data_IF_687065186014
#
_entry.id   IF_687065186014
#
_cell.length_a   1.000
_cell.length_b   1.000
_cell.length_c   1.000
_cell.angle_alpha   90.00
_cell.angle_beta   90.00
_cell.angle_gamma   90.00
#
_symmetry.space_group_name_H-M   'P 1'
#
loop_
_entity.id
_entity.type
_entity.pdbx_description
1 polymer ?
#
# COMPACT_ATOMS: atom_id res chain seq x y z
N UNK A 1 -15.74 -7.39 -9.13
CA UNK A 1 -14.75 -8.08 -9.05
C UNK A 1 -14.66 -6.88 -7.81
N UNK A 2 -13.85 -7.23 -6.87
CA UNK A 2 -12.96 -5.93 -5.79
C UNK A 2 -11.68 -5.61 -6.92
N UNK A 3 -11.64 -4.28 -6.73
CA UNK A 3 -10.73 -3.74 -7.46
C UNK A 3 -9.40 -3.41 -6.47
N UNK A 4 -8.11 -3.35 -6.78
CA UNK A 4 -7.26 -2.17 -6.15
C UNK A 4 -6.69 -0.88 -6.25
N UNK A 5 -6.65 -0.19 -5.86
CA UNK A 5 -6.29 1.63 -6.73
C UNK A 5 -5.38 1.83 -5.81
N UNK A 6 -4.25 2.18 -6.12
CA UNK A 6 -2.48 2.47 -5.95
C UNK A 6 -2.71 4.44 -6.12
N UNK A 7 -2.48 4.80 -5.04
CA UNK A 7 -2.60 6.55 -4.57
C UNK A 7 -1.06 6.50 -4.55
N UNK A 8 -0.57 7.43 -4.99
CA UNK A 8 1.16 7.68 -5.27
C UNK A 8 1.47 9.01 -5.72
N UNK A 9 2.26 9.65 -5.09
CA UNK A 9 3.34 10.73 -5.44
C UNK A 9 3.81 11.64 -4.55
N UNK A 10 4.69 12.33 -4.14
CA UNK A 10 5.46 13.04 -3.19
C UNK A 10 4.56 13.41 -1.68
N UNK A 11 5.29 13.41 -1.14
CA UNK A 11 4.36 14.03 0.30
C UNK A 11 4.35 15.39 0.22
N UNK A 12 2.98 15.86 0.63
CA UNK A 12 2.78 16.95 0.63
C UNK A 12 1.78 17.60 -0.27
N UNK A 13 1.06 16.10 -1.05
CA UNK A 13 0.06 16.53 -2.41
C UNK A 13 -0.99 16.77 -2.00
N UNK A 14 -1.38 15.72 -0.49
CA UNK A 14 -2.70 15.73 -0.43
C UNK A 14 -3.22 14.33 -0.41
N UNK A 15 -2.44 13.60 -0.69
CA UNK A 15 -2.85 11.82 -1.08
C UNK A 15 -3.35 11.45 0.25
N UNK A 16 -3.23 11.19 1.43
CA UNK A 16 -4.19 10.61 2.23
C UNK A 16 -5.36 11.51 2.19
N UNK A 17 -5.89 12.50 1.95
CA UNK A 17 -7.43 13.03 2.15
C UNK A 17 -8.05 12.80 0.48
N UNK A 18 -7.24 12.53 -0.27
CA UNK A 18 -7.76 11.81 -2.01
C UNK A 18 -8.23 10.20 -1.65
N UNK A 19 -7.31 9.66 -0.63
CA UNK A 19 -7.41 8.23 -0.78
C UNK A 19 -8.49 8.07 0.15
N UNK A 20 -8.98 8.88 1.10
CA UNK A 20 -9.86 8.60 2.26
C UNK A 20 -11.36 8.54 1.58
N UNK A 21 -11.06 9.82 0.66
CA UNK A 21 -12.34 10.30 -0.18
C UNK A 21 -12.89 9.17 -1.29
N UNK A 22 -11.86 8.72 -1.66
CA UNK A 22 -11.96 7.84 -3.29
C UNK A 22 -12.59 6.67 -1.86
N UNK A 23 -11.70 5.71 -1.36
CA UNK A 23 -12.27 4.89 -0.24
C UNK A 23 -13.68 5.11 0.07
N UNK A 24 -14.13 6.01 0.55
CA UNK A 24 -15.71 6.28 1.10
C UNK A 24 -16.34 5.79 -0.30
N UNK A 25 -16.09 6.13 -1.00
CA UNK A 25 -16.97 6.40 -2.79
C UNK A 25 -17.46 4.82 -2.96
N UNK A 26 -16.79 3.68 -1.92
CA UNK A 26 -16.91 2.31 -2.70
C UNK A 26 -17.91 1.87 -1.31
N UNK A 27 -18.92 0.78 -1.44
CA UNK A 27 -19.54 0.56 -0.50
C UNK A 27 -18.86 -0.80 0.74
N UNK A 28 -17.76 -1.36 0.05
CA UNK A 28 -16.95 -1.87 0.69
C UNK A 28 -15.72 -1.82 0.74
N UNK A 29 -14.85 -1.21 1.35
CA UNK A 29 -13.64 -0.88 0.86
C UNK A 29 -12.70 -0.49 2.41
N UNK A 30 -11.21 -1.01 1.86
CA UNK A 30 -10.14 -0.83 2.88
C UNK A 30 -9.16 0.52 2.51
N UNK A 31 -8.83 0.73 3.51
CA UNK A 31 -7.88 1.82 3.07
C UNK A 31 -6.27 1.29 3.84
N UNK A 32 -5.49 1.53 3.33
CA UNK A 32 -3.70 1.09 3.63
C UNK A 32 -2.87 2.26 3.13
N UNK A 33 -2.55 2.68 4.45
CA UNK A 33 -1.54 3.55 4.77
C UNK A 33 0.02 3.07 4.56
N UNK A 34 0.55 3.03 3.38
CA UNK A 34 1.91 2.20 3.32
C UNK A 34 2.90 2.53 4.79
N UNK A 35 3.13 4.08 4.64
CA UNK A 35 3.75 4.65 5.92
C UNK A 35 3.23 3.91 7.18
N UNK A 36 2.32 3.80 7.05
CA UNK A 36 1.93 3.22 8.83
C UNK A 36 2.23 2.24 8.90
N UNK A 37 2.33 0.58 7.91
CA UNK A 37 2.83 -0.36 7.60
C UNK A 37 4.40 -0.09 7.74
N UNK A 38 5.31 0.70 7.07
CA UNK A 38 6.50 0.64 7.22
C UNK A 38 7.07 0.98 8.13
N UNK A 39 6.21 1.99 9.05
CA UNK A 39 6.41 2.61 10.79
C UNK A 39 6.05 1.09 11.72
N UNK A 40 5.48 0.45 11.47
CA UNK A 40 5.22 -0.21 12.42
C UNK A 40 6.64 -1.68 12.97
N UNK A 41 7.68 -1.30 12.05
CA UNK A 41 8.65 -2.11 12.89
C UNK A 41 8.96 -1.10 13.83
N UNK A 42 9.68 -1.12 15.17
CA UNK A 42 10.25 -0.62 16.26
C UNK A 42 11.68 -0.77 16.37
N UNK A 43 12.11 -2.13 16.67
CA UNK A 43 13.20 -2.80 16.96
C UNK A 43 14.16 -2.79 15.31
N UNK A 44 14.98 -2.17 15.54
CA UNK A 44 15.75 -2.02 14.33
C UNK A 44 15.09 -1.61 12.92
N UNK A 45 14.69 -0.62 13.20
CA UNK A 45 14.16 0.49 12.29
C UNK A 45 15.29 1.10 11.46
N UNK A 46 15.14 0.88 10.09
CA UNK A 46 15.91 1.78 8.85
C UNK A 46 15.11 2.62 8.19
N UNK A 47 15.50 3.55 8.07
CA UNK A 47 14.77 4.37 7.07
C UNK A 47 14.86 4.13 5.36
N UNK A 48 13.45 3.94 4.72
CA UNK A 48 13.13 3.13 3.63
C UNK A 48 14.53 3.66 2.66
N UNK A 49 15.06 4.99 2.70
CA UNK A 49 15.85 5.59 1.64
C UNK A 49 17.92 4.91 1.74
N UNK A 50 17.95 4.20 2.83
CA UNK A 50 18.85 3.70 3.93
C UNK A 50 19.35 2.23 3.04
N UNK A 51 20.59 1.78 3.40
CA UNK A 51 21.06 0.72 3.36
C UNK A 51 20.59 -0.22 4.30
N UNK A 52 20.23 -1.40 4.42
CA UNK A 52 19.54 -2.05 5.26
C UNK A 52 18.37 -1.94 5.59
N UNK A 53 17.35 -0.98 5.27
CA UNK A 53 16.00 -1.05 4.81
C UNK A 53 15.51 -2.34 5.25
N UNK A 54 14.24 -2.31 5.84
CA UNK A 54 12.87 -3.35 5.86
C UNK A 54 12.09 -3.91 5.00
N UNK A 55 12.45 -2.91 3.23
CA UNK A 55 11.58 -2.20 2.42
C UNK A 55 11.14 -4.05 1.81
N UNK A 56 11.99 -5.04 1.61
CA UNK A 56 11.49 -6.37 1.18
C UNK A 56 10.42 -6.85 2.37
N UNK A 57 10.50 -6.81 3.43
CA UNK A 57 9.49 -7.34 4.27
C UNK A 57 8.45 -6.73 4.57
N UNK A 58 8.52 -4.84 4.49
CA UNK A 58 7.43 -4.27 4.42
C UNK A 58 6.36 -4.45 2.85
N UNK A 59 7.16 -4.58 1.69
CA UNK A 59 6.53 -5.11 0.52
C UNK A 59 5.99 -6.38 1.12
N UNK A 60 5.98 -7.21 1.21
CA UNK A 60 5.21 -8.35 1.94
C UNK A 60 4.17 -8.80 2.63
N UNK A 61 4.52 -7.89 3.26
CA UNK A 61 3.13 -7.18 4.44
C UNK A 61 2.22 -6.53 3.85
N UNK A 62 2.59 -5.57 2.98
CA UNK A 62 1.35 -5.05 2.03
C UNK A 62 0.68 -5.51 0.59
N UNK A 63 1.56 -6.60 0.53
CA UNK A 63 0.66 -7.54 -0.90
C UNK A 63 0.01 -8.53 0.28
N UNK A 64 0.42 -8.97 1.38
CA UNK A 64 -0.44 -10.09 2.15
C UNK A 64 -2.12 -9.24 2.63
N UNK A 65 -1.94 -8.32 3.29
CA UNK A 65 -2.69 -7.35 4.05
C UNK A 65 -3.94 -7.07 2.27
N UNK A 66 -3.50 -6.79 1.35
CA UNK A 66 -3.85 -6.29 0.11
C UNK A 66 -4.99 -7.10 -0.30
N UNK A 67 -3.78 -8.57 -0.46
CA UNK A 67 -4.90 -9.92 -1.11
C UNK A 67 -6.21 -10.11 -0.28
N UNK A 68 -5.23 -10.19 1.39
CA UNK A 68 -6.70 -10.67 1.99
C UNK A 68 -8.28 -9.52 1.89
N UNK A 69 -7.92 -8.76 1.72
CA UNK A 69 -9.04 -7.38 1.75
C UNK A 69 -10.05 -7.95 0.13
N UNK A 70 -8.77 -8.30 -0.45
CA UNK A 70 -9.54 -7.86 -2.16
C UNK A 70 -10.16 -10.03 -2.03
N UNK A 71 -9.78 -10.75 -1.38
CA UNK A 71 -10.19 -12.07 -1.33
C UNK A 71 -11.74 -11.92 -0.46
N UNK A 72 -11.50 -11.31 -0.10
CA UNK A 72 -12.86 -10.91 1.26
C UNK A 72 -14.35 -9.82 0.80
N UNK A 73 -13.94 -9.42 -0.16
CA UNK A 73 -14.73 -8.57 -1.60
C UNK A 73 -14.78 -6.91 -1.27
N UNK A 74 -13.49 -6.94 -0.70
CA UNK A 74 -13.22 -5.40 -0.17
C UNK A 74 -12.41 -4.70 -1.60
N UNK A 75 -13.22 -3.54 -1.77
CA UNK A 75 -11.84 -2.64 -2.93
C UNK A 75 -10.71 -2.08 -1.86
N UNK A 76 -9.75 -2.28 -2.38
CA UNK A 76 -9.07 -1.63 -1.27
C UNK A 76 -7.80 -0.03 -2.22
N UNK A 77 -7.85 1.00 -1.57
CA UNK A 77 -7.11 1.99 -1.49
C UNK A 77 -5.60 1.82 -0.93
N UNK A 78 -4.77 1.59 -1.55
CA UNK A 78 -3.59 1.91 -0.79
C UNK A 78 -2.84 2.87 -1.50
N UNK A 79 -2.21 3.78 -0.63
CA UNK A 79 -1.71 4.93 -0.52
C UNK A 79 -0.03 4.94 -0.26
N UNK A 80 0.86 4.63 -1.05
CA UNK A 80 2.25 5.03 -0.92
C UNK A 80 3.13 5.74 -2.12
N UNK A 81 4.30 6.48 -1.83
CA UNK A 81 5.24 5.80 -2.46
C UNK A 81 5.31 4.87 -3.70
N UNK A 82 5.66 4.90 -4.91
CA UNK A 82 5.47 3.52 -5.51
C UNK A 82 6.50 3.78 -6.72
N UNK A 83 8.13 3.28 -6.53
CA UNK A 83 8.48 3.42 -7.86
C UNK A 83 8.24 2.61 -8.82
N UNK A 84 8.99 2.42 -10.17
CA UNK A 84 8.02 1.95 -11.42
C UNK A 84 8.89 -0.02 -10.92
N UNK A 85 9.50 0.02 -10.15
CA UNK A 85 10.41 -1.52 -10.10
C UNK A 85 9.12 -1.94 -8.68
N UNK A 86 8.65 -0.79 -7.60
CA UNK A 86 8.11 -1.45 -6.92
C UNK A 86 6.18 -1.95 -7.68
N UNK A 87 5.98 -0.99 -8.62
CA UNK A 87 4.76 -1.48 -9.24
C UNK A 87 4.85 -2.85 -10.11
N UNK A 88 6.04 -2.81 -10.51
CA UNK A 88 6.27 -4.37 -11.36
C UNK A 88 5.89 -5.50 -10.32
N UNK A 89 6.62 -5.46 -9.12
CA UNK A 89 5.82 -6.33 -7.97
C UNK A 89 5.08 -6.63 -7.66
N UNK A 90 4.16 -5.31 -7.64
CA UNK A 90 2.60 -5.37 -7.14
C UNK A 90 1.90 -5.86 -8.23
N UNK A 91 2.18 -5.18 -9.66
CA UNK A 91 1.57 -6.47 -11.03
C UNK A 91 2.03 -8.11 -10.94
N UNK A 92 2.91 -8.26 -10.45
CA UNK A 92 3.29 -9.61 -10.53
C UNK A 92 2.49 -10.13 -9.44
N UNK A 93 2.61 -9.83 -8.28
CA UNK A 93 1.85 -10.21 -6.96
C UNK A 93 0.61 -10.56 -7.52
N UNK A 94 0.05 -9.40 -8.38
CA UNK A 94 -1.57 -9.16 -8.23
C UNK A 94 -2.28 -9.99 -10.16
N UNK A 95 -1.15 -10.60 -10.60
CA UNK A 95 -1.38 -10.92 -11.78
C UNK A 95 -2.67 -11.65 -12.01
N UNK A 96 -3.05 -12.13 -11.08
CA UNK A 96 -4.15 -12.89 -11.44
C UNK A 96 -5.68 -12.58 -10.77
#
# INVERSE_FOLDING_TARGET
>A
MPNLYIITGPAGVGKSTISKELAKSYNKSALIEGDDIYHQVIGGFVQAWKEGNHLKTFWKVCVNIIKTYLEDGFDVVFNYIVTPENLELIKIAFKD
#
